data_IF_312099045609
#
_entry.id   IF_312099045609
#
_cell.length_a   1.000
_cell.length_b   1.000
_cell.length_c   1.000
_cell.angle_alpha   90.00
_cell.angle_beta   90.00
_cell.angle_gamma   90.00
#
_symmetry.space_group_name_H-M   'P 1'
#
loop_
_entity.id
_entity.type
_entity.pdbx_description
1 polymer ?
#
# COMPACT_ATOMS: atom_id res chain seq x y z
N UNK A 1 3.67 -9.56 7.15
CA UNK A 1 4.82 -8.34 7.33
C UNK A 1 3.75 -7.84 8.51
N UNK A 2 4.22 -7.40 9.69
CA UNK A 2 3.86 -7.08 10.45
C UNK A 2 4.40 -4.89 10.67
N UNK A 3 3.18 -3.87 10.38
CA UNK A 3 3.01 -3.41 10.17
C UNK A 3 2.98 -2.36 11.44
N UNK A 4 2.82 -3.03 12.52
CA UNK A 4 2.89 -2.68 13.88
C UNK A 4 4.57 -2.19 14.81
N UNK A 5 5.40 -2.44 13.65
CA UNK A 5 6.86 -2.24 14.01
C UNK A 5 6.70 -1.05 13.70
N UNK A 6 6.19 -0.27 12.52
CA UNK A 6 6.51 1.37 12.42
C UNK A 6 5.46 2.08 12.21
N UNK A 7 4.40 1.60 12.21
CA UNK A 7 3.25 2.88 12.85
C UNK A 7 2.11 2.86 13.48
N UNK A 8 1.42 3.23 14.50
CA UNK A 8 0.24 3.33 15.19
C UNK A 8 -0.96 2.96 14.60
N UNK A 9 -1.67 2.97 14.84
CA UNK A 9 -2.79 1.93 14.87
C UNK A 9 -3.81 2.96 14.12
N UNK A 10 -3.83 4.35 14.21
CA UNK A 10 -4.54 5.38 13.79
C UNK A 10 -3.39 6.03 12.16
N UNK A 11 -2.09 5.71 12.30
CA UNK A 11 -1.13 6.15 11.18
C UNK A 11 -1.49 5.28 10.04
N UNK A 12 -1.38 3.66 10.68
CA UNK A 12 -1.79 2.68 9.68
C UNK A 12 -3.22 2.86 9.32
N UNK A 13 -4.52 2.81 9.53
CA UNK A 13 -5.63 3.21 8.99
C UNK A 13 -6.00 4.23 8.44
N UNK A 14 -5.12 5.68 8.59
CA UNK A 14 -5.37 6.61 7.40
C UNK A 14 -4.67 6.47 6.73
N UNK A 15 -3.39 5.45 6.38
CA UNK A 15 -2.76 5.05 5.18
C UNK A 15 -3.91 3.75 4.22
N UNK A 16 -4.04 3.10 5.39
CA UNK A 16 -4.49 1.84 4.61
C UNK A 16 -5.92 2.21 3.59
N UNK A 17 -6.85 3.26 4.38
CA UNK A 17 -8.11 4.06 3.64
C UNK A 17 -7.77 4.93 2.84
N UNK A 18 -6.53 5.79 2.63
CA UNK A 18 -5.96 6.35 1.59
C UNK A 18 -5.84 5.38 0.34
N UNK A 19 -4.43 4.47 0.36
CA UNK A 19 -4.55 4.19 -0.73
C UNK A 19 -5.58 3.06 -1.13
N UNK A 20 -6.16 2.74 -0.31
CA UNK A 20 -7.58 1.22 -0.81
C UNK A 20 -8.92 2.72 -1.60
N UNK A 21 -8.67 3.97 -1.25
CA UNK A 21 -9.73 5.23 -2.03
C UNK A 21 -8.66 5.42 -3.70
N UNK A 22 -7.51 5.51 -3.42
CA UNK A 22 -6.38 5.88 -4.77
C UNK A 22 -6.73 4.69 -5.57
N UNK A 23 -6.20 3.55 -5.30
CA UNK A 23 -6.32 2.11 -6.19
C UNK A 23 -7.20 2.08 -6.71
N UNK A 24 -8.86 2.35 -6.17
CA UNK A 24 -10.24 2.75 -6.52
C UNK A 24 -9.92 3.24 -7.55
N UNK A 25 -9.91 4.85 -7.28
CA UNK A 25 -9.86 6.35 -8.22
C UNK A 25 -9.01 5.97 -9.54
N UNK A 26 -8.00 5.20 -9.44
CA UNK A 26 -7.02 4.88 -10.76
C UNK A 26 -7.36 3.39 -11.27
N UNK A 27 -8.03 2.72 -10.92
CA UNK A 27 -9.03 1.17 -11.47
C UNK A 27 -7.53 0.65 -11.21
N UNK A 28 -6.84 0.38 -10.41
CA UNK A 28 -5.40 -0.22 -10.45
C UNK A 28 -5.62 -1.75 -10.72
N UNK A 29 -7.24 -2.25 -10.16
CA UNK A 29 -7.01 -3.56 -10.34
C UNK A 29 -7.88 -4.46 -12.04
N UNK A 30 -8.06 -3.07 -12.75
CA UNK A 30 -8.60 -3.28 -14.19
C UNK A 30 -7.55 -3.09 -14.92
N UNK A 31 -6.20 -2.62 -14.72
CA UNK A 31 -4.98 -2.89 -15.51
C UNK A 31 -4.79 -3.86 -15.72
N UNK A 32 -4.90 -4.34 -17.06
CA UNK A 32 -4.94 -5.36 -17.87
C UNK A 32 -3.30 -5.42 -18.84
N UNK A 33 -2.11 -4.95 -17.91
CA UNK A 33 -0.86 -5.27 -18.44
C UNK A 33 -0.19 -6.33 -18.28
N UNK A 34 0.34 -6.75 -19.35
CA UNK A 34 1.60 -7.52 -19.69
C UNK A 34 2.60 -7.28 -18.50
N UNK A 35 2.70 -8.23 -17.78
CA UNK A 35 4.45 -8.28 -16.86
C UNK A 35 5.32 -7.56 -17.66
N UNK A 36 5.50 -6.49 -17.85
CA UNK A 36 6.31 -6.05 -18.92
C UNK A 36 7.72 -5.74 -18.51
N UNK A 37 8.71 -6.57 -19.39
CA UNK A 37 10.12 -7.08 -19.16
C UNK A 37 10.66 -6.42 -19.36
N UNK A 38 10.60 -4.91 -20.00
CA UNK A 38 10.94 -3.28 -20.23
C UNK A 38 11.51 -2.76 -18.66
N UNK A 39 10.77 -3.08 -17.89
CA UNK A 39 10.69 -2.21 -16.58
C UNK A 39 10.04 -0.79 -16.58
N UNK A 40 9.08 -0.39 -17.36
CA UNK A 40 8.23 0.57 -17.10
C UNK A 40 7.00 0.13 -17.59
N UNK A 41 6.58 -0.42 -16.31
CA UNK A 41 4.81 -1.01 -16.44
C UNK A 41 3.76 0.61 -15.87
N UNK A 42 3.20 0.88 -16.76
CA UNK A 42 2.40 1.94 -16.13
C UNK A 42 2.08 1.66 -14.48
N UNK A 43 1.29 -0.08 -13.99
CA UNK A 43 1.48 -0.12 -12.81
C UNK A 43 2.86 0.51 -11.32
N UNK A 44 4.25 0.26 -12.08
CA UNK A 44 5.13 0.53 -11.17
C UNK A 44 5.31 2.34 -11.19
N UNK A 45 4.53 2.96 -12.46
CA UNK A 45 4.73 4.39 -12.06
C UNK A 45 3.94 4.32 -11.78
N UNK A 46 2.48 4.33 -11.35
CA UNK A 46 1.27 4.56 -10.41
C UNK A 46 1.70 4.43 -9.17
N UNK A 47 1.88 3.56 -8.77
CA UNK A 47 2.69 2.69 -7.78
C UNK A 47 3.25 3.70 -6.77
N UNK A 48 4.42 4.49 -7.53
CA UNK A 48 5.40 5.65 -7.04
C UNK A 48 5.02 6.45 -7.22
N UNK A 49 4.03 6.91 -7.78
CA UNK A 49 3.34 8.52 -7.64
C UNK A 49 2.65 8.10 -6.36
N UNK A 50 1.76 6.80 -6.28
CA UNK A 50 1.12 6.54 -5.36
C UNK A 50 1.90 7.04 -3.36
N UNK A 51 3.28 6.28 -3.54
CA UNK A 51 3.88 6.28 -2.33
C UNK A 51 4.36 7.43 -2.34
N UNK A 52 5.03 8.43 -3.36
CA UNK A 52 5.05 9.97 -2.90
C UNK A 52 3.97 10.92 -2.41
N UNK A 53 2.56 10.71 -3.01
CA UNK A 53 1.73 11.45 -2.84
C UNK A 53 0.78 11.02 -1.44
N UNK A 54 1.56 9.48 -0.94
CA UNK A 54 1.08 9.03 0.25
C UNK A 54 1.96 9.42 1.94
N UNK A 55 3.24 9.55 1.64
CA UNK A 55 4.61 10.04 1.93
C UNK A 55 4.12 11.68 2.21
N UNK A 56 3.43 12.73 1.17
CA UNK A 56 3.50 14.13 1.38
C UNK A 56 1.95 14.11 2.37
N UNK A 57 0.60 13.20 2.37
CA UNK A 57 -0.37 13.49 2.99
C UNK A 57 -0.16 12.58 4.08
N UNK A 58 0.81 11.86 4.74
CA UNK A 58 1.40 11.43 5.98
C UNK A 58 2.29 12.51 6.60
N UNK A 59 2.80 13.25 6.00
CA UNK A 59 3.61 14.17 6.62
C UNK A 59 2.55 15.85 7.04
N UNK A 60 1.80 15.76 6.35
CA UNK A 60 0.73 16.66 6.49
C UNK A 60 -0.32 16.37 7.67
N UNK A 61 -0.83 15.39 7.82
CA UNK A 61 -1.46 14.78 8.87
C UNK A 61 -0.68 14.32 10.25
N UNK A 62 0.15 13.71 10.35
CA UNK A 62 0.70 13.76 11.40
C UNK A 62 2.05 14.41 11.69
N UNK A 63 2.63 15.32 10.86
CA UNK A 63 3.77 16.51 11.02
C UNK A 63 5.11 15.06 11.15
N UNK A 64 5.34 14.14 11.06
CA UNK A 64 6.28 13.59 11.35
C UNK A 64 6.59 12.35 9.72
N UNK A 65 8.02 12.42 9.48
CA UNK A 65 8.12 11.97 8.96
C UNK A 65 8.11 10.25 8.66
N UNK A 66 7.00 9.37 7.71
CA UNK A 66 7.10 7.94 7.59
C UNK A 66 8.03 6.90 6.93
N UNK A 67 8.32 5.98 7.35
CA UNK A 67 9.68 5.33 7.24
C UNK A 67 9.04 4.40 5.53
N UNK A 68 9.75 4.32 4.36
CA UNK A 68 9.03 3.90 3.22
C UNK A 68 8.58 2.54 3.01
N UNK A 69 9.46 1.83 4.06
CA UNK A 69 9.02 0.54 3.99
C UNK A 69 7.68 0.32 4.20
N UNK A 70 6.72 0.93 5.63
CA UNK A 70 6.03 1.17 6.14
C UNK A 70 4.72 1.40 4.96
N UNK A 71 5.15 2.50 4.06
CA UNK A 71 3.99 3.04 2.91
C UNK A 71 4.25 1.75 2.07
N UNK A 72 5.22 1.32 1.12
CA UNK A 72 5.25 -0.40 0.34
C UNK A 72 4.35 -1.01 0.91
N UNK A 73 4.73 -1.65 2.41
CA UNK A 73 3.77 -2.72 3.24
C UNK A 73 1.93 -2.20 2.81
N UNK A 74 1.94 -1.36 3.14
CA UNK A 74 0.74 -0.96 3.28
C UNK A 74 0.00 -0.38 2.27
N UNK A 75 0.28 -0.32 1.03
CA UNK A 75 0.21 -0.25 -0.54
C UNK A 75 -0.33 -1.65 -0.75
N UNK A 76 0.36 -2.78 -0.62
CA UNK A 76 0.74 -3.91 -0.95
C UNK A 76 -0.76 -4.85 -0.02
N UNK A 77 -0.80 -3.93 0.87
CA UNK A 77 -2.02 -4.72 2.36
C UNK A 77 -3.25 -4.41 0.91
N UNK A 78 -3.90 -3.20 1.06
CA UNK A 78 -4.56 -2.25 0.55
C UNK A 78 -5.24 -3.09 -0.88
N UNK A 79 -4.07 -3.15 -1.63
CA UNK A 79 -4.15 -3.79 -3.12
C UNK A 79 -4.80 -5.58 -2.81
N UNK A 80 -3.96 -6.26 -1.29
CA UNK A 80 -4.80 -7.74 -0.94
C UNK A 80 -6.37 -7.71 -0.53
N UNK A 81 -6.61 -6.09 0.29
CA UNK A 81 -7.90 -5.83 0.76
C UNK A 81 -8.89 -5.99 -0.50
N UNK A 82 -8.56 -4.76 -1.12
CA UNK A 82 -9.46 -4.42 -2.55
C UNK A 82 -9.54 -5.45 -3.49
N UNK A 83 -9.40 -6.58 -3.49
CA UNK A 83 -8.70 -7.94 -4.29
C UNK A 83 -9.59 -8.63 -3.18
N UNK A 84 -9.95 -8.83 -2.11
CA UNK A 84 -10.81 -9.44 -1.84
C UNK A 84 -10.20 -11.10 -1.18
N UNK A 85 -9.22 -10.72 -1.14
CA UNK A 85 -7.68 -11.42 -0.86
C UNK A 85 -7.21 -11.44 0.76
N UNK A 86 -8.14 -11.79 1.99
CA UNK A 86 -7.25 -11.13 3.28
C UNK A 86 -5.84 -11.93 3.21
N UNK A 87 -4.69 -10.68 3.70
CA UNK A 87 -3.63 -11.56 3.82
C UNK A 87 -3.80 -12.42 4.55
N UNK A 88 -3.22 -13.82 4.22
CA UNK A 88 -3.07 -14.85 4.98
C UNK A 88 -2.51 -14.61 6.28
N UNK A 89 -2.81 -14.39 7.27
CA UNK A 89 -2.58 -14.30 8.97
C UNK A 89 -1.70 -15.56 8.79
N UNK A 90 -0.32 -15.62 9.40
CA UNK A 90 0.75 -16.23 8.93
C UNK A 90 0.08 -17.34 10.71
N UNK A 91 0.03 -18.56 9.82
CA UNK A 91 -0.67 -19.50 10.44
C UNK A 91 0.56 -19.81 11.69
N UNK A 92 0.40 -19.28 12.42
CA UNK A 92 1.93 -19.49 14.03
C UNK A 92 1.30 -20.86 13.52
N UNK A 93 2.61 -21.64 13.26
CA UNK A 93 2.32 -23.59 13.73
C UNK A 93 2.93 -23.45 15.19
N UNK A 94 2.10 -23.68 15.93
CA UNK A 94 2.39 -24.15 17.22
C UNK A 94 3.06 -25.59 16.95
N UNK A 95 3.82 -26.52 16.51
CA UNK A 95 4.18 -27.39 16.71
C UNK A 95 5.85 -27.78 17.83
#
# INVERSE_FOLDING_TARGET
>A
MDWRQWLEVKQFEFLLHWFMQRQRELKLAELDEPLAYDGFSMYDQLCQQMLKEAEIAYLERFSEPVVPIALTNILHLAELELAGRPPRRPTQTVH
#
